data_IF_086596592508
#
_entry.id   IF_086596592508
#
_cell.length_a   1.000
_cell.length_b   1.000
_cell.length_c   1.000
_cell.angle_alpha   90.00
_cell.angle_beta   90.00
_cell.angle_gamma   90.00
#
_symmetry.space_group_name_H-M   'P 1'
#
loop_
_entity.id
_entity.type
_entity.pdbx_description
1 polymer ?
#
# COMPACT_ATOMS: atom_id res chain seq x y z
N UNK A 1 29.76 -6.60 25.58
CA UNK A 1 28.35 -7.63 24.57
C UNK A 1 27.44 -6.12 24.78
N UNK A 2 27.25 -5.66 25.83
CA UNK A 2 26.37 -4.35 26.78
C UNK A 2 26.73 -3.19 26.06
N UNK A 3 27.89 -2.70 25.15
CA UNK A 3 28.29 -1.84 24.40
C UNK A 3 27.45 -1.97 23.07
N UNK A 4 27.98 -3.04 22.83
CA UNK A 4 27.68 -3.27 21.08
C UNK A 4 26.08 -3.54 21.01
N UNK A 5 25.66 -3.78 21.83
CA UNK A 5 23.50 -4.07 21.62
C UNK A 5 23.36 -2.29 22.05
N UNK A 6 23.62 -1.04 22.67
CA UNK A 6 23.63 0.13 23.11
C UNK A 6 23.80 0.89 21.93
N UNK A 7 25.05 0.36 20.83
CA UNK A 7 25.44 0.88 19.83
C UNK A 7 24.58 1.17 18.33
N UNK A 8 24.12 -0.49 18.66
CA UNK A 8 22.96 -0.65 17.66
C UNK A 8 21.26 -0.29 17.60
N UNK A 9 21.15 -0.11 19.20
CA UNK A 9 19.81 0.68 19.15
C UNK A 9 19.75 1.83 18.76
N UNK A 10 20.61 2.32 19.25
CA UNK A 10 21.34 3.59 18.86
C UNK A 10 20.91 3.71 17.59
N UNK A 11 21.78 3.34 16.71
CA UNK A 11 21.32 3.32 15.04
C UNK A 11 20.29 3.09 14.69
N UNK A 12 19.33 2.12 15.01
CA UNK A 12 18.38 1.65 15.19
C UNK A 12 17.41 2.83 15.37
N UNK A 13 17.46 3.58 16.62
CA UNK A 13 16.53 4.34 16.47
C UNK A 13 16.86 6.08 16.29
N UNK A 14 18.12 6.30 15.55
CA UNK A 14 18.65 6.95 14.52
C UNK A 14 17.45 6.90 13.45
N UNK A 15 18.04 6.04 12.43
CA UNK A 15 17.07 5.64 11.45
C UNK A 15 15.61 5.93 11.53
N UNK A 16 15.00 4.98 12.75
CA UNK A 16 13.89 5.34 12.62
C UNK A 16 13.64 7.12 12.37
N UNK A 17 13.89 7.37 13.58
CA UNK A 17 13.80 9.02 13.71
C UNK A 17 13.93 10.17 12.15
N UNK A 18 14.70 9.80 11.40
CA UNK A 18 15.14 9.64 10.29
C UNK A 18 14.03 9.65 9.07
N UNK A 19 14.09 8.55 9.14
CA UNK A 19 12.35 8.17 8.67
C UNK A 19 11.29 8.64 9.15
N UNK A 20 11.34 8.63 10.06
CA UNK A 20 9.71 9.65 10.67
C UNK A 20 9.73 10.55 9.96
N UNK A 21 10.94 11.36 10.03
CA UNK A 21 10.78 12.93 10.01
C UNK A 21 10.83 12.92 8.50
N UNK A 22 11.10 12.63 7.71
CA UNK A 22 11.18 12.30 6.03
C UNK A 22 10.04 12.22 5.69
N UNK A 23 9.44 11.18 6.44
CA UNK A 23 7.97 10.55 5.84
C UNK A 23 7.00 11.53 6.38
N UNK A 24 6.62 12.06 7.38
CA UNK A 24 5.91 13.34 7.70
C UNK A 24 6.38 14.43 7.38
N UNK A 25 7.45 14.86 6.06
CA UNK A 25 8.15 16.06 5.81
C UNK A 25 8.48 17.18 6.90
N UNK A 26 9.16 16.47 8.03
CA UNK A 26 9.10 17.71 9.10
C UNK A 26 10.34 18.37 8.95
N UNK A 27 10.06 19.63 9.02
CA UNK A 27 12.03 20.28 8.79
C UNK A 27 12.67 21.03 10.13
N UNK A 28 13.63 21.11 9.84
CA UNK A 28 14.29 21.74 10.99
C UNK A 28 14.23 23.34 10.73
N UNK A 29 13.84 23.98 11.91
CA UNK A 29 13.35 25.69 11.98
C UNK A 29 11.38 25.74 12.59
N UNK A 30 11.24 24.32 12.00
CA UNK A 30 9.24 24.57 11.94
C UNK A 30 9.03 24.42 13.13
N UNK A 31 7.74 25.31 13.40
CA UNK A 31 7.24 25.50 14.73
C UNK A 31 6.44 23.99 14.95
N UNK A 32 6.06 23.77 16.66
CA UNK A 32 5.81 22.51 16.59
C UNK A 32 4.36 22.83 16.25
N UNK A 33 3.26 23.82 16.01
CA UNK A 33 2.39 23.41 15.77
C UNK A 33 1.80 23.12 14.00
N UNK A 34 2.94 23.65 13.04
CA UNK A 34 3.14 23.28 11.57
C UNK A 34 3.64 21.34 11.65
N UNK A 35 4.35 20.98 12.72
CA UNK A 35 4.55 19.51 12.35
C UNK A 35 3.50 18.88 12.89
N UNK A 36 2.57 19.26 13.99
CA UNK A 36 1.53 18.65 14.32
C UNK A 36 0.70 18.30 13.36
N UNK A 37 0.36 19.31 12.70
CA UNK A 37 -0.68 19.93 11.48
C UNK A 37 -0.29 18.70 10.09
N UNK A 38 0.80 18.30 9.92
CA UNK A 38 1.34 17.37 9.22
C UNK A 38 1.59 15.82 9.24
N UNK A 39 1.42 15.44 10.64
CA UNK A 39 1.26 14.69 10.92
C UNK A 39 -0.02 14.11 11.52
N UNK A 40 -0.68 15.04 11.48
CA UNK A 40 -2.31 14.96 11.88
C UNK A 40 -3.20 15.36 10.16
N UNK A 41 -2.85 15.87 9.14
CA UNK A 41 -3.01 15.42 7.78
C UNK A 41 -2.53 13.98 7.62
N UNK A 42 -1.52 13.40 7.34
CA UNK A 42 -1.12 11.65 7.21
C UNK A 42 -1.85 11.29 8.05
N UNK A 43 -2.11 11.45 9.29
CA UNK A 43 -3.24 10.43 9.78
C UNK A 43 -4.41 10.61 9.32
N UNK A 44 -5.20 11.57 9.04
CA UNK A 44 -6.24 11.74 8.72
C UNK A 44 -6.22 11.20 7.14
N UNK A 45 -5.70 11.23 6.44
CA UNK A 45 -5.13 10.31 5.10
C UNK A 45 -5.10 8.80 5.54
N UNK A 46 -4.61 8.33 6.52
CA UNK A 46 -4.51 6.78 6.70
C UNK A 46 -5.55 6.50 6.97
N UNK A 47 -6.46 7.38 7.94
CA UNK A 47 -7.81 6.70 8.39
C UNK A 47 -8.82 6.59 7.35
N UNK A 48 -8.81 7.57 6.09
CA UNK A 48 -9.68 7.67 4.80
C UNK A 48 -9.15 6.33 3.96
N UNK A 49 -8.43 6.64 3.61
CA UNK A 49 -7.73 4.98 3.18
C UNK A 49 -8.03 3.99 3.78
N UNK A 50 -7.78 3.80 5.04
CA UNK A 50 -8.46 2.18 5.96
C UNK A 50 -9.76 2.23 5.78
N UNK A 51 -10.18 3.31 5.82
CA UNK A 51 -11.60 2.79 5.65
C UNK A 51 -12.35 2.55 4.22
N UNK A 52 -11.44 3.18 2.93
CA UNK A 52 -11.91 2.42 1.83
C UNK A 52 -11.36 1.65 1.63
N UNK A 53 -9.89 0.54 2.51
CA UNK A 53 -9.36 -0.63 1.87
C UNK A 53 -10.11 -1.69 2.28
N UNK A 54 -10.87 -1.50 3.81
CA UNK A 54 -11.90 -2.39 4.42
C UNK A 54 -13.42 -2.41 3.90
N UNK A 55 -13.20 -1.47 3.23
CA UNK A 55 -15.05 -1.50 2.27
C UNK A 55 -14.85 -2.32 0.73
N UNK A 56 -13.71 -1.99 0.69
CA UNK A 56 -13.09 -2.88 -0.54
C UNK A 56 -13.08 -4.20 -0.37
N UNK A 57 -12.37 -4.63 0.42
CA UNK A 57 -11.97 -6.38 1.05
C UNK A 57 -13.25 -6.49 0.98
N UNK A 58 -14.33 -6.26 2.02
CA UNK A 58 -15.96 -6.83 2.27
C UNK A 58 -16.50 -6.72 1.18
N UNK A 59 -16.23 -5.82 -0.15
CA UNK A 59 -16.77 -6.12 -1.76
C UNK A 59 -16.54 -6.80 -1.88
N UNK A 60 -15.11 -6.96 -2.58
CA UNK A 60 -14.32 -8.55 -3.16
C UNK A 60 -14.40 -9.42 -2.34
N UNK A 61 -14.82 -9.64 -1.41
CA UNK A 61 -15.07 -11.37 -0.60
C UNK A 61 -16.20 -11.69 -1.00
N UNK A 62 -17.51 -10.11 -0.91
CA UNK A 62 -18.90 -10.59 -0.92
C UNK A 62 -19.08 -10.60 -2.31
N UNK A 63 -18.87 -10.14 -3.46
CA UNK A 63 -18.68 -10.36 -4.88
C UNK A 63 -18.15 -11.89 -5.12
N UNK A 64 -17.06 -12.25 -4.66
CA UNK A 64 -16.55 -13.71 -4.76
C UNK A 64 -17.43 -14.66 -4.03
N UNK A 65 -17.74 -14.47 -3.03
CA UNK A 65 -19.09 -15.58 -2.66
C UNK A 65 -20.54 -15.49 -3.31
N UNK A 66 -20.72 -14.55 -3.40
CA UNK A 66 -21.96 -14.87 -5.10
C UNK A 66 -21.51 -15.40 -6.13
N UNK A 67 -20.31 -14.61 -6.56
CA UNK A 67 -19.82 -15.51 -7.96
C UNK A 67 -19.92 -17.23 -7.77
N UNK A 68 -19.11 -17.92 -6.39
CA UNK A 68 -19.14 -18.41 -6.65
C UNK A 68 -20.11 -19.23 -6.31
N UNK A 69 -21.27 -18.99 -5.31
CA UNK A 69 -22.63 -19.31 -5.05
C UNK A 69 -23.43 -19.62 -5.84
N UNK A 70 -23.54 -18.70 -7.37
CA UNK A 70 -23.91 -18.75 -8.41
C UNK A 70 -23.38 -19.66 -9.53
N UNK A 71 -22.41 -20.42 -8.95
CA UNK A 71 -22.10 -21.64 -10.03
C UNK A 71 -20.61 -20.61 -11.29
N UNK A 72 -20.49 -19.48 -11.09
CA UNK A 72 -19.60 -18.66 -11.97
C UNK A 72 -18.49 -19.62 -12.17
N UNK A 73 -17.87 -19.46 -13.43
CA UNK A 73 -16.30 -20.41 -14.00
C UNK A 73 -15.21 -19.77 -13.00
N UNK A 74 -14.20 -20.18 -12.54
CA UNK A 74 -12.94 -19.52 -11.67
C UNK A 74 -12.69 -18.25 -12.83
N UNK A 75 -12.48 -18.28 -13.64
CA UNK A 75 -12.26 -17.25 -14.88
C UNK A 75 -13.00 -16.48 -15.55
N UNK A 76 -14.29 -16.18 -15.62
CA UNK A 76 -14.82 -15.19 -15.69
C UNK A 76 -15.51 -14.29 -14.18
N UNK A 77 -15.49 -15.47 -12.90
CA UNK A 77 -15.00 -14.65 -11.59
C UNK A 77 -13.67 -13.94 -11.45
N UNK A 78 -12.53 -13.94 -11.85
CA UNK A 78 -11.63 -13.48 -12.18
C UNK A 78 -11.97 -12.26 -12.72
N UNK A 79 -12.00 -12.27 -13.92
CA UNK A 79 -12.31 -11.07 -14.88
C UNK A 79 -13.28 -9.94 -13.99
N UNK A 80 -14.43 -10.11 -13.36
CA UNK A 80 -15.06 -9.58 -12.67
C UNK A 80 -14.42 -8.78 -11.65
N UNK A 81 -13.73 -9.49 -10.66
CA UNK A 81 -13.12 -9.13 -9.70
C UNK A 81 -11.68 -8.43 -10.24
N UNK A 82 -11.18 -9.03 -10.97
CA UNK A 82 -10.17 -7.88 -11.42
C UNK A 82 -10.30 -6.74 -12.23
N UNK A 83 -11.76 -6.76 -12.55
CA UNK A 83 -12.21 -5.04 -12.87
C UNK A 83 -12.74 -4.20 -12.19
N UNK A 84 -13.01 -5.04 -10.63
CA UNK A 84 -13.69 -4.13 -9.76
C UNK A 84 -12.15 -3.70 -8.69
N UNK A 85 -11.65 -4.88 -8.94
CA UNK A 85 -9.65 -3.64 -8.52
C UNK A 85 -9.21 -2.90 -8.81
N UNK A 86 -9.18 -2.84 -9.90
CA UNK A 86 -9.02 -1.97 -11.45
C UNK A 86 -9.60 -0.85 -11.26
N UNK A 87 -10.48 -1.03 -11.33
CA UNK A 87 -11.87 0.68 -11.05
C UNK A 87 -11.83 1.22 -9.39
N UNK A 88 -10.78 0.57 -8.48
CA UNK A 88 -10.42 0.94 -6.98
C UNK A 88 -9.57 1.55 -7.35
N UNK A 89 -8.52 0.71 -7.60
CA UNK A 89 -7.17 1.40 -7.65
C UNK A 89 -7.00 2.86 -8.62
N UNK A 90 -7.67 2.69 -10.15
CA UNK A 90 -7.67 3.86 -11.08
C UNK A 90 -8.30 5.06 -10.17
N UNK A 91 -9.71 4.92 -9.13
CA UNK A 91 -10.45 6.31 -8.88
C UNK A 91 -9.14 6.65 -7.83
N UNK A 92 -8.39 6.16 -6.91
CA UNK A 92 -7.56 6.44 -6.35
C UNK A 92 -6.36 7.30 -7.24
N UNK A 93 -6.12 6.14 -8.00
CA UNK A 93 -5.48 7.05 -9.15
C UNK A 93 -5.52 8.23 -9.67
N UNK A 94 -6.77 8.15 -10.07
CA UNK A 94 -7.61 9.93 -10.67
C UNK A 94 -7.62 11.02 -9.71
N UNK A 95 -7.53 10.88 -8.18
CA UNK A 95 -7.82 11.48 -7.38
C UNK A 95 -6.24 11.96 -6.94
N UNK A 96 -5.36 11.17 -7.28
CA UNK A 96 -4.03 11.80 -7.14
C UNK A 96 -3.55 12.44 -8.33
N UNK A 97 -3.86 12.11 -9.55
CA UNK A 97 -4.00 13.27 -10.69
C UNK A 97 -4.58 14.13 -10.80
N UNK A 98 -5.65 14.33 -10.28
CA UNK A 98 -6.29 15.51 -10.27
C UNK A 98 -6.02 16.79 -9.13
N UNK A 99 -5.53 16.23 -8.17
CA UNK A 99 -5.83 16.62 -7.07
C UNK A 99 -3.89 16.82 -6.41
N UNK A 100 -3.63 16.30 -6.89
CA UNK A 100 -2.26 15.93 -6.41
C UNK A 100 -1.45 15.33 -4.98
N UNK A 101 -3.23 15.16 -4.38
CA UNK A 101 -3.06 14.26 -3.13
C UNK A 101 -3.10 12.96 -2.58
N UNK A 102 -1.53 12.27 -2.44
CA UNK A 102 -1.41 10.82 -2.66
C UNK A 102 -2.40 10.51 -1.15
N UNK A 103 -3.70 10.29 -0.79
CA UNK A 103 -4.32 9.49 -0.23
C UNK A 103 -3.47 7.80 0.42
N UNK A 104 -2.93 7.71 -0.55
CA UNK A 104 -2.40 6.01 -0.43
C UNK A 104 -1.07 6.24 0.65
N UNK A 105 -0.73 7.83 0.69
CA UNK A 105 0.87 7.77 1.06
C UNK A 105 1.59 7.37 0.74
N UNK A 106 1.66 6.74 -0.53
CA UNK A 106 2.84 6.40 -1.61
C UNK A 106 4.17 7.05 -1.89
N UNK A 107 4.13 8.75 -1.39
CA UNK A 107 4.58 9.27 -1.57
C UNK A 107 5.68 9.85 -0.12
N UNK A 108 4.84 9.30 0.85
CA UNK A 108 5.09 9.87 2.38
C UNK A 108 6.23 8.41 2.93
N UNK A 109 6.25 7.50 2.01
CA UNK A 109 6.48 6.15 2.43
C UNK A 109 8.00 6.17 1.49
N UNK A 110 7.59 6.80 0.08
CA UNK A 110 9.07 7.00 -0.87
C UNK A 110 9.89 8.04 -0.05
N UNK A 111 9.85 9.36 0.47
CA UNK A 111 10.71 10.20 1.23
C UNK A 111 11.24 9.62 2.29
N UNK A 112 10.15 8.73 3.07
CA UNK A 112 10.88 7.99 4.03
C UNK A 112 12.53 6.89 3.65
N UNK A 113 11.75 6.13 2.68
CA UNK A 113 12.70 4.94 2.16
C UNK A 113 13.90 6.13 1.69
N UNK A 114 13.72 6.84 0.87
CA UNK A 114 15.01 8.03 0.55
C UNK A 114 15.61 8.80 1.87
N UNK A 115 15.25 8.68 2.41
CA UNK A 115 16.08 9.25 3.90
C UNK A 115 16.95 8.02 4.20
N UNK A 116 16.48 7.13 4.74
CA UNK A 116 17.18 5.58 4.96
C UNK A 116 18.22 5.39 4.00
N UNK A 117 17.98 5.15 2.39
CA UNK A 117 19.07 5.02 1.41
C UNK A 117 20.13 5.76 1.15
N UNK A 118 20.10 7.20 2.33
CA UNK A 118 21.20 7.85 1.93
C UNK A 118 22.52 7.32 3.00
N UNK A 119 21.66 6.42 4.12
CA UNK A 119 22.76 6.10 5.52
C UNK A 119 22.89 4.47 4.82
N UNK A 120 22.14 4.05 4.76
CA UNK A 120 21.85 2.30 4.48
C UNK A 120 21.25 1.97 3.33
N UNK A 121 22.00 1.82 2.44
CA UNK A 121 21.00 1.43 1.06
C UNK A 121 20.78 -0.28 0.97
N UNK A 122 21.18 -1.17 1.88
CA UNK A 122 20.51 -2.44 2.18
C UNK A 122 19.42 -2.48 2.78
N UNK A 123 18.96 -1.34 4.02
CA UNK A 123 17.90 -1.11 5.13
C UNK A 123 17.12 -0.68 3.88
N UNK A 124 17.31 0.04 3.22
CA UNK A 124 16.62 0.98 1.63
C UNK A 124 15.73 -0.29 1.12
N UNK A 125 16.76 -1.07 0.75
CA UNK A 125 16.14 -2.12 -0.11
C UNK A 125 15.13 -3.49 0.11
N UNK A 126 15.64 -3.78 1.45
CA UNK A 126 14.51 -4.09 2.47
C UNK A 126 13.56 -3.72 2.59
N UNK A 127 13.41 -2.77 3.25
CA UNK A 127 12.08 -1.68 2.95
C UNK A 127 11.21 -1.58 1.71
N UNK A 128 12.14 -1.21 0.53
CA UNK A 128 11.02 -1.25 -0.51
C UNK A 128 10.48 -2.70 -0.67
N UNK A 129 11.58 -3.78 -0.95
CA UNK A 129 11.27 -4.83 -1.20
C UNK A 129 9.43 -5.18 0.14
N UNK A 130 9.42 -4.77 0.69
CA UNK A 130 8.51 -5.36 2.23
C UNK A 130 7.34 -4.28 1.59
N UNK A 131 7.64 -2.95 1.32
CA UNK A 131 6.56 -2.58 0.83
C UNK A 131 5.89 -3.08 -0.47
N UNK A 132 6.60 -3.04 -1.49
CA UNK A 132 6.17 -3.89 -2.29
C UNK A 132 5.45 -5.07 -2.11
N UNK A 133 5.97 -6.07 -1.71
CA UNK A 133 5.24 -7.07 -1.28
C UNK A 133 3.40 -6.77 -0.22
N UNK A 134 3.44 -6.20 0.34
CA UNK A 134 2.75 -5.57 1.28
C UNK A 134 1.52 -4.65 0.60
N UNK A 135 1.80 -4.24 -0.66
CA UNK A 135 0.81 -3.65 -1.44
C UNK A 135 0.73 -4.01 -2.66
N UNK A 136 1.45 -5.06 -2.92
CA UNK A 136 1.36 -6.18 -4.23
C UNK A 136 -0.56 -6.73 -3.84
N UNK A 137 -0.30 -7.24 -1.94
CA UNK A 137 -0.70 -8.24 -1.95
C UNK A 137 -2.12 -7.76 -1.04
N UNK A 138 -2.12 -6.64 -0.14
CA UNK A 138 -2.65 -5.83 0.92
C UNK A 138 -3.25 -4.78 0.38
N UNK A 139 -2.11 -3.67 0.46
CA UNK A 139 -2.37 -2.31 1.05
C UNK A 139 -2.78 -1.39 -0.11
N UNK A 140 -2.94 -2.08 -1.43
CA UNK A 140 -3.52 -1.50 -2.69
C UNK A 140 -2.19 -1.51 -3.82
N UNK A 141 -2.84 -1.65 -4.74
CA UNK A 141 -1.65 -1.77 -6.23
C UNK A 141 -1.25 -0.32 -6.74
N UNK A 142 -1.98 0.88 -6.67
CA UNK A 142 -2.01 1.98 -6.86
C UNK A 142 -0.69 2.93 -5.82
N UNK A 143 -0.56 2.50 -4.28
CA UNK A 143 0.45 2.63 -3.46
C UNK A 143 1.74 2.33 -4.15
N UNK A 144 2.52 1.26 -4.98
CA UNK A 144 3.21 0.92 -5.67
C UNK A 144 3.65 1.82 -6.56
N UNK A 145 2.84 2.22 -7.12
CA UNK A 145 2.64 3.10 -8.83
C UNK A 145 2.98 4.71 -8.15
N UNK A 146 2.57 4.77 -7.21
CA UNK A 146 2.84 6.19 -6.56
C UNK A 146 4.24 6.40 -6.07
N UNK A 147 4.80 5.01 -5.12
CA UNK A 147 5.91 5.17 -4.49
C UNK A 147 7.05 5.47 -5.37
N UNK A 148 6.96 4.82 -6.64
CA UNK A 148 8.02 4.35 -7.62
C UNK A 148 7.25 5.17 -8.69
N UNK A 149 6.55 6.25 -8.38
CA UNK A 149 6.40 7.70 -9.43
C UNK A 149 8.22 7.88 -10.34
N UNK A 150 8.96 8.39 -9.90
CA UNK A 150 9.98 8.70 -9.94
C UNK A 150 10.53 7.74 -11.10
N UNK A 151 10.42 6.39 -10.83
CA UNK A 151 10.93 5.55 -11.71
C UNK A 151 9.83 4.68 -12.91
N UNK A 152 8.68 4.84 -12.90
CA UNK A 152 7.94 4.56 -13.70
C UNK A 152 7.80 5.52 -14.84
N UNK A 153 8.25 7.02 -14.32
CA UNK A 153 8.44 7.94 -15.46
C UNK A 153 7.56 8.68 -16.02
N UNK A 154 6.54 7.39 -17.10
CA UNK A 154 5.03 8.32 -17.47
C UNK A 154 3.55 7.62 -16.92
N UNK A 155 2.97 8.10 -17.02
CA UNK A 155 1.71 7.70 -16.66
C UNK A 155 0.60 5.91 -17.65
N UNK A 156 1.41 5.90 -18.75
CA UNK A 156 1.11 4.36 -19.26
C UNK A 156 1.39 3.35 -18.41
N UNK A 157 3.14 3.45 -18.33
CA UNK A 157 3.75 2.85 -17.53
C UNK A 157 2.82 2.27 -16.14
N UNK A 158 2.49 3.72 -15.61
CA UNK A 158 2.16 3.68 -14.22
C UNK A 158 0.89 3.12 -14.79
N UNK A 159 -0.01 3.03 -15.34
CA UNK A 159 -1.64 2.45 -15.46
C UNK A 159 -1.03 0.81 -15.54
N UNK A 160 -0.07 0.34 -16.58
CA UNK A 160 0.57 -1.25 -17.25
C UNK A 160 0.66 -1.95 -16.01
N UNK A 161 1.94 -1.03 -14.78
CA UNK A 161 1.92 -1.46 -13.33
C UNK A 161 0.64 -1.98 -13.13
N UNK A 162 -0.36 -1.10 -12.39
CA UNK A 162 -1.39 -0.97 -11.73
C UNK A 162 -2.11 -2.36 -12.15
N UNK A 163 -2.35 -2.16 -13.08
CA UNK A 163 -3.20 -3.08 -14.28
C UNK A 163 -2.72 -5.15 -13.97
N UNK A 164 -1.12 -5.05 -13.67
CA UNK A 164 -0.74 -6.09 -13.67
C UNK A 164 -0.81 -6.32 -12.04
N UNK A 165 -0.52 -5.50 -11.39
CA UNK A 165 -0.41 -5.77 -9.96
C UNK A 165 -1.84 -6.14 -9.33
N UNK A 166 -3.08 -5.27 -9.92
CA UNK A 166 -4.55 -5.87 -9.63
C UNK A 166 -4.99 -7.34 -9.83
N UNK A 167 -4.04 -7.92 -10.94
CA UNK A 167 -4.37 -9.19 -11.23
C UNK A 167 -3.89 -9.76 -10.40
N UNK A 168 -2.49 -9.53 -10.01
CA UNK A 168 -2.09 -10.41 -9.00
C UNK A 168 -2.63 -10.56 -7.76
N UNK A 169 -3.36 -9.38 -7.26
CA UNK A 169 -3.97 -9.38 -6.36
C UNK A 169 -5.00 -9.90 -6.17
N UNK A 170 -5.77 -9.36 -7.08
CA UNK A 170 -7.11 -10.16 -7.53
C UNK A 170 -6.76 -11.92 -7.72
N UNK A 171 -6.00 -12.34 -7.64
CA UNK A 171 -5.50 -14.32 -7.77
C UNK A 171 -5.39 -14.51 -6.50
N UNK A 172 -4.06 -14.02 -5.63
CA UNK A 172 -4.24 -13.88 -4.50
C UNK A 172 -5.65 -14.07 -3.00
N UNK A 173 -6.64 -13.00 -3.51
CA UNK A 173 -7.56 -12.40 -2.76
C UNK A 173 -8.85 -13.96 -2.73
N UNK A 174 -8.80 -13.98 -4.43
CA UNK A 174 -9.43 -14.88 -4.53
C UNK A 174 -9.45 -16.56 -4.49
N UNK A 175 -8.19 -17.02 -4.28
CA UNK A 175 -7.41 -18.04 -3.51
C UNK A 175 -8.01 -18.19 -2.07
N UNK A 176 -7.63 -17.09 -1.72
CA UNK A 176 -7.94 -17.02 0.17
C UNK A 176 -9.75 -17.82 0.16
N UNK A 177 -10.07 -16.55 -0.25
CA UNK A 177 -11.75 -16.73 -0.11
C UNK A 177 -12.37 -17.82 -0.75
N UNK A 178 -12.06 -18.22 -2.07
CA UNK A 178 -13.09 -19.24 -2.11
C UNK A 178 -11.96 -20.52 -1.25
N UNK A 179 -10.98 -20.75 -0.91
CA UNK A 179 -10.59 -21.87 -0.07
C UNK A 179 -11.09 -21.45 1.84
N UNK A 180 -11.60 -19.90 1.72
CA UNK A 180 -11.87 -20.06 3.10
C UNK A 180 -13.70 -19.92 3.00
N UNK A 181 -14.61 -20.42 1.90
CA UNK A 181 -15.43 -20.82 1.92
C UNK A 181 -15.74 -22.04 1.97
N UNK A 182 -15.06 -23.28 1.25
CA UNK A 182 -14.96 -24.37 0.92
C UNK A 182 -14.94 -25.16 2.40
N UNK A 183 -14.12 -24.33 3.26
CA UNK A 183 -14.24 -24.82 4.94
C UNK A 183 -15.09 -24.35 5.44
N UNK A 184 -16.16 -23.19 5.22
CA UNK A 184 -17.07 -22.65 6.12
C UNK A 184 -18.04 -24.01 5.70
N UNK A 185 -18.70 -24.31 4.03
CA UNK A 185 -19.32 -24.88 3.86
C UNK A 185 -18.59 -26.46 4.26
N UNK A 186 -17.60 -27.32 4.92
CA UNK A 186 -17.74 -28.56 5.00
C UNK A 186 -18.04 -28.41 6.76
N UNK A 187 -17.96 -27.64 7.50
CA UNK A 187 -18.67 -27.51 8.51
C UNK A 187 -19.95 -27.35 8.92
N UNK A 188 -20.66 -26.54 7.91
CA UNK A 188 -21.97 -26.46 8.16
C UNK A 188 -22.68 -27.72 7.61
#
# INVERSE_FOLDING_TARGET
>A
MLKTVKGLVAKIVALLKDFSDAFFNLKKGESIQEKSKKVASTATRRIIYGFADYGIEILVLSTNIVLKALGISLLYAFIVMWIINIMVAGMFMIIYFKTGHDVSLGEDLRRGVDAIHKKSPIASRLLMLEIIIQASVWSGPERIVIFFKKETGNTFRMVMVVLFLTAIQTIVWMFIYRSGYDFVKWLA
#
